data_IF_076139830164
#
_entry.id   IF_076139830164
#
_cell.length_a   1.000
_cell.length_b   1.000
_cell.length_c   1.000
_cell.angle_alpha   90.00
_cell.angle_beta   90.00
_cell.angle_gamma   90.00
#
_symmetry.space_group_name_H-M   'P 1'
#
loop_
_entity.id
_entity.type
_entity.pdbx_description
1 polymer ?
#
# COMPACT_ATOMS: atom_id res chain seq x y z
N UNK A 1 15.87 -16.96 7.33
CA UNK A 1 16.38 -16.84 6.04
C UNK A 1 15.03 -17.20 5.23
N UNK A 2 14.44 -15.81 4.45
CA UNK A 2 13.13 -16.52 3.80
C UNK A 2 12.68 -17.40 3.17
N UNK A 3 11.86 -17.41 2.87
CA UNK A 3 11.08 -18.28 1.19
C UNK A 3 10.63 -17.76 0.35
N UNK A 4 11.19 -17.97 -0.78
CA UNK A 4 10.32 -17.48 -1.92
C UNK A 4 9.39 -18.84 -2.42
N UNK A 5 8.15 -18.40 -2.27
CA UNK A 5 6.66 -18.83 -2.40
C UNK A 5 6.64 -19.43 -3.93
N UNK A 6 5.44 -19.76 -4.21
CA UNK A 6 5.13 -20.26 -5.61
C UNK A 6 4.34 -19.15 -6.24
N UNK A 7 4.36 -18.21 -6.05
CA UNK A 7 3.88 -17.20 -7.00
C UNK A 7 5.12 -16.24 -6.89
N UNK A 8 6.81 -16.65 -6.09
CA UNK A 8 7.64 -15.84 -6.61
C UNK A 8 8.11 -14.64 -5.21
N UNK A 9 7.00 -14.82 -4.47
CA UNK A 9 7.04 -13.55 -3.53
C UNK A 9 8.14 -14.14 -2.20
N UNK A 10 9.02 -13.50 -2.45
CA UNK A 10 9.80 -13.23 -0.94
C UNK A 10 9.66 -12.51 0.52
N UNK A 11 8.91 -12.50 1.14
CA UNK A 11 8.71 -11.91 2.59
C UNK A 11 9.74 -11.26 3.06
N UNK A 12 10.94 -11.82 3.22
CA UNK A 12 12.12 -11.15 3.92
C UNK A 12 13.03 -10.14 2.51
N UNK A 13 12.18 -10.55 1.49
CA UNK A 13 12.91 -9.40 0.57
C UNK A 13 12.96 -8.37 0.52
N UNK A 14 13.48 -7.25 -0.74
CA UNK A 14 13.30 -5.96 -0.74
C UNK A 14 11.80 -5.72 -1.57
N UNK A 15 11.38 -4.30 -0.69
CA UNK A 15 9.81 -4.10 -1.38
C UNK A 15 10.07 -2.97 -2.41
N UNK A 16 8.85 -2.59 -3.27
CA UNK A 16 8.81 -1.36 -4.14
C UNK A 16 7.97 -0.05 -3.20
N UNK A 17 7.74 0.88 -3.91
CA UNK A 17 6.69 1.63 -3.97
C UNK A 17 5.98 1.75 -4.99
N UNK A 18 4.69 1.59 -4.85
CA UNK A 18 3.23 1.90 -5.90
C UNK A 18 2.96 3.61 -6.05
N UNK A 19 2.61 4.04 -4.56
CA UNK A 19 2.16 5.00 -4.14
C UNK A 19 2.50 5.55 -3.03
N UNK A 20 2.91 6.77 -2.36
CA UNK A 20 3.23 7.69 -1.13
C UNK A 20 2.49 8.25 -0.74
N UNK A 21 2.26 8.09 0.53
CA UNK A 21 1.27 9.67 0.93
C UNK A 21 0.69 10.37 0.69
N UNK A 22 -0.25 9.60 -0.06
CA UNK A 22 -1.52 10.32 -0.96
C UNK A 22 -2.73 10.47 0.47
N UNK A 23 -2.94 11.73 0.64
CA UNK A 23 -3.98 12.23 1.51
C UNK A 23 -5.57 11.30 0.98
N UNK A 24 -6.12 10.60 1.41
CA UNK A 24 -7.53 10.59 0.73
C UNK A 24 -8.36 11.85 1.47
N UNK A 25 -9.69 11.74 0.76
CA UNK A 25 -10.86 12.17 1.12
C UNK A 25 -11.75 12.71 2.03
N UNK A 26 -11.10 11.50 3.17
CA UNK A 26 -11.53 12.06 4.23
C UNK A 26 -10.37 11.53 5.09
N UNK A 27 -10.63 12.04 6.78
CA UNK A 27 -9.97 11.62 7.95
C UNK A 27 -9.22 10.66 8.12
N UNK A 28 -10.16 9.74 8.58
CA UNK A 28 -10.00 8.19 8.99
C UNK A 28 -8.77 7.06 8.27
N UNK A 29 -8.60 6.05 9.08
CA UNK A 29 -7.35 5.52 8.45
C UNK A 29 -8.29 4.99 6.80
N UNK A 30 -7.43 4.71 6.27
CA UNK A 30 -7.37 3.13 5.60
C UNK A 30 -7.77 1.84 5.68
N UNK A 31 -8.55 0.86 4.98
CA UNK A 31 -8.76 -0.15 5.58
C UNK A 31 -8.34 -1.39 4.59
N UNK A 32 -8.93 -1.22 3.51
CA UNK A 32 -8.67 -1.82 2.00
C UNK A 32 -7.97 -1.32 0.93
N UNK A 33 -7.45 -2.02 0.35
CA UNK A 33 -6.94 -1.95 -1.07
C UNK A 33 -7.13 -2.77 -2.12
N UNK A 34 -7.45 -2.47 -2.98
CA UNK A 34 -7.45 -3.03 -4.15
C UNK A 34 -6.70 -2.18 -5.69
N UNK A 35 -6.63 -3.08 -6.71
CA UNK A 35 -6.23 -2.22 -8.47
C UNK A 35 -6.99 -2.37 -9.30
N UNK A 36 -7.27 -1.61 -10.24
CA UNK A 36 -7.02 -1.97 -11.39
C UNK A 36 -6.21 -1.37 -12.45
N UNK A 37 -5.34 -2.56 -12.76
CA UNK A 37 -4.47 -2.34 -13.08
C UNK A 37 -4.37 -1.60 -14.80
N UNK A 38 -5.69 -2.37 -15.70
CA UNK A 38 -6.56 -2.24 -16.89
C UNK A 38 -6.69 -1.07 -16.89
N UNK A 39 -7.49 -0.10 -16.23
CA UNK A 39 -7.80 1.36 -15.85
C UNK A 39 -7.04 2.40 -15.13
N UNK A 40 -5.67 1.79 -14.75
CA UNK A 40 -4.67 2.68 -13.89
C UNK A 40 -5.19 3.18 -12.68
N UNK A 41 -6.18 2.19 -12.35
CA UNK A 41 -6.47 2.83 -10.58
C UNK A 41 -5.90 1.95 -9.59
N UNK A 42 -5.66 2.85 -8.54
CA UNK A 42 -5.60 1.81 -7.09
C UNK A 42 -6.96 2.60 -6.57
N UNK A 43 -7.82 1.72 -5.55
CA UNK A 43 -9.11 1.60 -4.85
C UNK A 43 -8.44 1.72 -3.32
N UNK A 44 -8.70 2.58 -2.86
CA UNK A 44 -9.08 2.65 -1.06
C UNK A 44 -10.32 2.63 -0.17
N UNK A 45 -10.66 1.81 0.88
CA UNK A 45 -11.41 2.31 1.37
C UNK A 45 -11.23 2.73 2.86
N UNK A 46 -12.18 3.64 3.24
CA UNK A 46 -11.95 3.96 4.67
C UNK A 46 -13.13 4.36 5.39
N UNK A 47 -13.36 3.38 6.50
CA UNK A 47 -14.58 3.75 7.86
C UNK A 47 -14.88 5.20 7.79
N UNK A 48 -16.48 5.55 7.54
CA UNK A 48 -16.44 6.88 8.00
C UNK A 48 -16.53 6.92 9.50
N UNK A 49 -16.06 7.88 10.23
CA UNK A 49 -15.96 8.43 11.53
C UNK A 49 -17.45 9.19 11.89
N UNK A 50 -18.05 8.28 12.40
CA UNK A 50 -19.31 9.31 12.87
C UNK A 50 -19.60 9.39 14.22
N UNK A 51 -19.36 10.69 14.60
CA UNK A 51 -19.84 10.82 16.30
C UNK A 51 -20.91 10.20 17.37
N UNK A 52 -22.01 9.45 16.50
CA UNK A 52 -23.28 8.90 17.28
C UNK A 52 -22.96 7.45 17.08
N UNK A 53 -22.16 6.44 16.11
CA UNK A 53 -22.04 5.65 16.06
C UNK A 53 -21.61 4.80 14.73
N UNK A 54 -20.65 3.83 14.53
CA UNK A 54 -20.39 3.11 13.23
C UNK A 54 -21.58 2.17 12.44
N UNK A 55 -22.11 3.45 11.87
CA UNK A 55 -23.76 2.55 10.90
C UNK A 55 -22.59 1.76 9.78
N UNK A 56 -21.23 1.55 9.36
CA UNK A 56 -21.08 0.81 8.80
C UNK A 56 -20.87 0.87 7.77
N UNK A 57 -20.95 2.85 7.30
CA UNK A 57 -20.70 3.24 6.15
C UNK A 57 -19.03 3.66 5.93
N UNK A 58 -18.52 3.57 4.61
CA UNK A 58 -17.68 3.34 4.29
C UNK A 58 -17.38 4.93 2.99
N UNK A 59 -15.95 5.04 2.81
CA UNK A 59 -15.96 6.08 2.11
C UNK A 59 -14.51 5.19 0.88
N UNK A 60 -15.31 5.17 0.11
CA UNK A 60 -14.26 4.74 -1.35
C UNK A 60 -13.37 5.78 -2.13
N UNK A 61 -12.15 5.53 -1.83
CA UNK A 61 -11.53 6.69 -2.81
C UNK A 61 -10.93 6.04 -4.62
N UNK A 62 -10.66 6.81 -5.16
CA UNK A 62 -10.23 5.82 -6.49
C UNK A 62 -8.56 7.11 -7.08
N UNK A 63 -7.61 6.49 -7.12
CA UNK A 63 -6.27 7.25 -7.26
C UNK A 63 -5.68 6.61 -8.71
N UNK A 64 -5.03 7.87 -9.09
CA UNK A 64 -4.85 7.64 -10.33
C UNK A 64 -3.04 7.23 -9.74
N UNK A 65 -3.00 5.55 -10.37
CA UNK A 65 -1.80 4.67 -9.94
C UNK A 65 -0.37 5.16 -10.24
N UNK A 66 -0.24 5.94 -11.14
CA UNK A 66 0.89 6.63 -11.65
C UNK A 66 1.27 8.00 -10.70
N UNK A 67 0.08 8.81 -10.93
CA UNK A 67 0.62 10.01 -9.93
C UNK A 67 0.37 10.44 -8.47
N UNK A 68 -0.79 9.14 -8.07
CA UNK A 68 -0.92 9.34 -6.98
C UNK A 68 -2.44 10.17 -6.48
N UNK A 69 -2.53 10.75 -7.61
CA UNK A 69 -3.75 11.80 -7.29
C UNK A 69 -5.16 11.03 -7.22
N UNK A 70 -6.04 11.80 -6.47
CA UNK A 70 -7.07 11.46 -6.26
C UNK A 70 -8.00 11.79 -7.30
N UNK A 71 -8.61 10.91 -8.43
CA UNK A 71 -9.37 11.32 -9.08
C UNK A 71 -10.91 10.72 -8.88
N UNK A 72 -11.27 10.57 -7.99
CA UNK A 72 -12.84 10.48 -7.25
C UNK A 72 -12.88 9.82 -5.84
N UNK A 73 -14.16 10.11 -5.31
CA UNK A 73 -14.58 9.51 -4.21
C UNK A 73 -16.16 8.72 -4.35
N UNK A 74 -16.72 7.30 -3.40
CA UNK A 74 -17.86 7.23 -3.46
C UNK A 74 -18.21 6.76 -2.06
N UNK A 75 -19.34 7.35 -1.55
CA UNK A 75 -19.92 6.90 -0.42
C UNK A 75 -20.76 5.24 -0.10
N UNK A 76 -20.50 4.52 0.69
CA UNK A 76 -21.27 3.15 0.67
C UNK A 76 -21.63 2.87 2.27
N UNK A 77 -23.49 3.15 1.90
CA UNK A 77 -23.73 2.99 3.01
C UNK A 77 -24.35 1.90 3.82
N UNK A 78 -24.18 1.46 4.90
CA UNK A 78 -24.28 0.04 5.55
C UNK A 78 -23.29 -1.17 4.61
N UNK A 79 -22.55 -0.76 4.69
CA UNK A 79 -21.71 -1.72 4.24
C UNK A 79 -20.75 -2.44 5.63
N UNK A 80 -20.26 -1.97 5.87
CA UNK A 80 -19.43 -2.72 7.31
C UNK A 80 -17.96 -1.62 7.46
N UNK A 81 -17.17 -2.05 7.60
CA UNK A 81 -16.03 -2.12 8.15
C UNK A 81 -14.99 -1.63 6.80
N UNK A 82 -14.61 -2.39 5.10
CA UNK A 82 -13.91 -2.36 4.48
C UNK A 82 -13.05 -3.62 4.91
N UNK A 83 -12.88 -4.52 5.09
CA UNK A 83 -11.96 -5.67 5.93
C UNK A 83 -11.06 -6.10 4.19
N UNK A 84 -11.52 -5.86 3.57
CA UNK A 84 -10.75 -5.82 2.26
C UNK A 84 -12.02 -5.87 0.83
N UNK A 85 -10.86 -5.76 -0.16
CA UNK A 85 -11.67 -5.47 -1.32
C UNK A 85 -10.89 -6.15 -2.59
N UNK A 86 -11.52 -6.26 -3.51
CA UNK A 86 -11.00 -6.89 -5.07
C UNK A 86 -11.75 -5.65 -5.92
N UNK A 87 -11.03 -5.61 -6.91
CA UNK A 87 -11.24 -4.73 -8.13
C UNK A 87 -10.92 -5.30 -9.56
N UNK A 88 -12.28 -5.07 -10.26
CA UNK A 88 -12.48 -5.78 -11.31
C UNK A 88 -12.63 -5.14 -12.64
N UNK A 89 -11.71 -5.15 -13.59
CA UNK A 89 -12.11 -4.23 -14.83
C UNK A 89 -13.25 -4.63 -15.80
N UNK A 90 -14.12 -3.80 -16.46
CA UNK A 90 -14.97 -4.62 -17.07
C UNK A 90 -14.96 -3.66 -17.65
N UNK A 91 -13.90 -3.49 -19.09
CA UNK A 91 -13.28 -2.54 -20.59
C UNK A 91 -13.04 -1.32 -19.84
N UNK A 92 -13.88 0.30 -19.74
CA UNK A 92 -13.07 1.48 -19.12
C UNK A 92 -13.81 0.98 -17.88
N UNK A 93 -14.83 0.51 -17.08
CA UNK A 93 -15.77 0.38 -15.88
C UNK A 93 -14.83 -0.14 -15.07
N UNK A 94 -14.86 0.39 -13.68
CA UNK A 94 -14.15 -0.71 -12.37
C UNK A 94 -15.22 -1.21 -11.85
N UNK A 95 -15.60 -2.44 -12.03
CA UNK A 95 -16.44 -2.78 -10.69
C UNK A 95 -15.69 -3.41 -9.73
N UNK A 96 -16.25 -3.11 -8.17
CA UNK A 96 -15.50 -3.29 -6.90
C UNK A 96 -16.70 -4.11 -6.31
N UNK A 97 -15.18 -5.10 -5.63
CA UNK A 97 -15.80 -6.08 -4.35
C UNK A 97 -15.72 -5.58 -3.22
N UNK A 98 -16.70 -5.71 -2.08
CA UNK A 98 -16.09 -5.64 -0.89
C UNK A 98 -17.71 -6.23 0.10
N UNK A 99 -17.81 -5.78 1.11
CA UNK A 99 -18.35 -6.76 2.65
C UNK A 99 -19.68 -5.74 1.60
N UNK A 100 -21.41 -6.48 2.53
CA UNK A 100 -21.93 -5.05 2.75
C UNK A 100 -23.16 -5.86 3.49
N UNK A 101 -24.28 -5.02 4.61
CA UNK A 101 -25.18 -5.53 5.04
C UNK A 101 -25.63 -7.05 4.24
N UNK A 102 -26.31 -7.53 5.70
CA UNK A 102 -26.48 -7.38 7.05
C UNK A 102 -25.43 -7.31 7.73
N UNK A 103 -25.85 -5.93 8.94
CA UNK A 103 -24.51 -5.72 9.57
C UNK A 103 -24.29 -6.57 10.77
N UNK A 104 -23.29 -6.64 11.22
CA UNK A 104 -22.94 -7.28 12.64
C UNK A 104 -22.04 -6.49 13.59
N UNK A 105 -22.20 -5.90 14.27
CA UNK A 105 -21.71 -5.00 15.38
C UNK A 105 -20.99 -5.55 16.42
N UNK A 106 -19.39 -5.83 16.63
CA UNK A 106 -18.95 -6.86 17.75
C UNK A 106 -19.21 -5.58 19.09
N UNK A 107 -18.94 -6.28 20.43
CA UNK A 107 -19.07 -5.43 21.72
C UNK A 107 -18.64 -4.52 21.74
N UNK A 108 -17.55 -3.91 21.41
CA UNK A 108 -16.85 -2.70 20.82
C UNK A 108 -17.49 -1.32 20.13
N UNK A 109 -18.13 -2.15 19.18
CA UNK A 109 -18.97 -0.80 18.38
C UNK A 109 -18.59 -1.43 17.17
N UNK A 110 -17.81 -1.74 16.75
CA UNK A 110 -17.02 -2.12 15.33
C UNK A 110 -18.07 -2.91 14.62
N UNK A 111 -17.94 -2.35 13.56
CA UNK A 111 -19.41 -3.00 12.77
C UNK A 111 -19.08 -3.68 11.29
N UNK A 112 -19.25 -4.79 10.76
CA UNK A 112 -19.27 -5.50 9.72
C UNK A 112 -20.35 -5.71 8.90
N UNK A 113 -19.81 -5.79 7.18
CA UNK A 113 -21.13 -6.89 6.23
C UNK A 113 -20.75 -8.19 6.49
N UNK A 114 -22.16 -8.58 6.71
CA UNK A 114 -22.00 -10.21 6.79
C UNK A 114 -22.08 -10.80 5.02
N UNK A 115 -22.23 -9.61 3.91
CA UNK A 115 -22.31 -10.30 2.87
C UNK A 115 -21.34 -9.39 1.92
N UNK A 116 -21.24 -10.14 0.60
CA UNK A 116 -20.22 -10.08 -0.28
C UNK A 116 -21.05 -9.00 -1.57
N UNK A 117 -20.97 -7.93 -2.14
CA UNK A 117 -21.56 -7.65 -3.29
C UNK A 117 -20.51 -6.95 -4.28
N UNK A 118 -21.23 -6.76 -5.68
CA UNK A 118 -20.60 -6.22 -6.35
C UNK A 118 -21.24 -5.17 -7.08
N UNK A 119 -20.33 -3.97 -7.31
CA UNK A 119 -21.03 -2.52 -7.33
C UNK A 119 -19.76 -1.81 -8.59
N UNK A 120 -20.83 -0.95 -9.34
CA UNK A 120 -19.63 0.05 -10.46
C UNK A 120 -19.28 1.22 -9.53
N UNK A 121 -18.04 1.44 -9.59
CA UNK A 121 -17.55 2.52 -9.33
C UNK A 121 -17.79 3.82 -9.85
N UNK A 122 -18.51 4.83 -9.26
CA UNK A 122 -19.01 5.78 -9.83
C UNK A 122 -18.86 6.95 -9.10
N UNK A 123 -18.03 7.99 -9.53
CA UNK A 123 -17.43 8.87 -8.59
C UNK A 123 -18.48 10.02 -8.24
N UNK A 124 -18.70 10.51 -6.69
CA UNK A 124 -19.23 11.73 -6.68
C UNK A 124 -20.72 10.70 -5.74
N UNK A 125 -20.79 9.39 -6.31
CA UNK A 125 -22.00 8.63 -5.91
C UNK A 125 -22.14 8.39 -4.69
N UNK A 126 -23.57 8.15 -4.06
CA UNK A 126 -23.35 7.24 -2.61
C UNK A 126 -24.64 6.27 -2.95
N UNK A 127 -24.01 5.05 -2.80
CA UNK A 127 -24.27 3.60 -2.94
C UNK A 127 -25.14 3.16 -1.59
N UNK A 128 -26.41 3.05 -1.33
CA UNK A 128 -27.02 2.96 -0.11
C UNK A 128 -26.78 1.19 0.00
N UNK A 129 -26.49 0.88 0.79
CA UNK A 129 -26.37 -0.88 0.78
C UNK A 129 -27.88 -2.07 0.78
N UNK A 130 -29.00 -1.16 1.54
CA UNK A 130 -30.55 -1.43 2.08
C UNK A 130 -31.15 -1.31 0.76
N UNK A 131 -30.11 -0.32 -0.22
CA UNK A 131 -31.48 -0.71 -1.49
C UNK A 131 -30.75 -1.79 -2.61
N UNK A 132 -29.74 -2.39 -2.53
CA UNK A 132 -28.80 -3.64 -3.31
C UNK A 132 -30.17 -4.68 -2.60
N UNK A 133 -30.51 -5.06 -3.89
CA UNK A 133 -31.70 -6.51 -4.40
C UNK A 133 -30.43 -7.70 -3.59
N UNK A 134 -31.37 -8.28 -2.73
CA UNK A 134 -30.81 -9.69 -2.06
C UNK A 134 -30.23 -10.52 -2.66
N UNK A 135 -30.59 -10.90 -4.49
CA UNK A 135 -30.17 -11.37 -5.08
C UNK A 135 -28.44 -11.11 -5.55
N UNK A 136 -28.56 -9.88 -5.34
CA UNK A 136 -27.19 -9.25 -5.70
C UNK A 136 -26.21 -9.34 -4.18
N UNK A 137 -26.56 -9.89 -3.51
CA UNK A 137 -25.90 -10.31 -2.13
C UNK A 137 -25.33 -11.59 -1.70
N UNK A 138 -24.12 -12.00 -1.15
CA UNK A 138 -24.08 -13.35 -0.95
C UNK A 138 -23.32 -13.25 0.26
N UNK A 139 -24.67 -14.23 1.13
CA UNK A 139 -23.70 -14.74 2.39
C UNK A 139 -23.34 -16.61 2.55
N UNK A 140 -21.87 -16.41 2.70
CA UNK A 140 -21.33 -17.96 2.95
C UNK A 140 -22.10 -18.48 3.91
N UNK A 141 -22.26 -20.08 3.19
CA UNK A 141 -23.42 -20.63 4.59
C UNK A 141 -22.79 -20.88 5.71
N UNK A 142 -23.36 -21.05 6.94
CA UNK A 142 -23.02 -20.57 7.96
C UNK A 142 -21.91 -19.31 8.35
N UNK A 143 -22.00 -18.39 7.59
CA UNK A 143 -20.67 -17.24 8.23
C UNK A 143 -22.13 -16.62 9.39
N UNK A 144 -20.79 -16.70 10.80
CA UNK A 144 -21.40 -16.04 11.89
C UNK A 144 -21.28 -14.47 11.99
N UNK A 145 -20.17 -13.70 11.51
CA UNK A 145 -19.53 -12.45 11.47
C UNK A 145 -19.51 -12.05 10.40
N UNK A 146 -18.33 -10.82 10.11
CA UNK A 146 -17.81 -10.05 9.15
C UNK A 146 -17.55 -11.20 7.83
N UNK A 147 -17.69 -10.34 6.87
CA UNK A 147 -16.74 -11.16 5.67
C UNK A 147 -16.20 -10.16 4.53
N UNK A 148 -15.40 -10.60 3.90
CA UNK A 148 -14.73 -9.75 3.01
C UNK A 148 -14.13 -10.68 1.55
N UNK A 149 -14.09 -9.96 0.69
CA UNK A 149 -13.01 -10.49 -0.64
C UNK A 149 -12.38 -9.94 -0.81
N UNK A 150 -11.84 -11.24 -1.74
CA UNK A 150 -10.60 -10.26 -2.40
C UNK A 150 -10.31 -11.51 -4.06
N UNK A 151 -9.57 -10.42 -4.88
CA UNK A 151 -9.96 -10.99 -6.40
C UNK A 151 -8.73 -11.41 -6.96
N UNK A 152 -8.37 -12.39 -7.07
CA UNK A 152 -7.05 -12.86 -7.95
C UNK A 152 -7.00 -12.80 -8.91
N UNK A 153 -5.71 -12.10 -9.79
CA UNK A 153 -6.08 -11.41 -11.22
C UNK A 153 -5.80 -12.57 -12.33
N UNK A 154 -4.78 -13.34 -11.21
CA UNK A 154 -4.48 -14.39 -12.69
C UNK A 154 -5.04 -15.29 -12.74
N UNK A 155 -5.84 -16.33 -11.78
CA UNK A 155 -6.31 -16.75 -12.04
C UNK A 155 -8.07 -16.59 -12.23
N UNK A 156 -8.65 -15.36 -11.99
CA UNK A 156 -9.87 -14.86 -11.96
C UNK A 156 -10.71 -15.14 -11.33
N UNK A 157 -10.28 -15.79 -9.80
CA UNK A 157 -11.49 -16.08 -8.78
C UNK A 157 -11.20 -15.05 -7.66
N UNK A 158 -12.51 -15.50 -7.16
CA UNK A 158 -12.86 -14.49 -6.00
C UNK A 158 -13.04 -15.04 -4.60
N UNK A 159 -11.86 -14.91 -3.80
CA UNK A 159 -11.68 -15.49 -2.62
C UNK A 159 -12.67 -14.66 -1.50
N UNK A 160 -13.76 -15.43 -0.68
CA UNK A 160 -14.71 -14.92 0.14
C UNK A 160 -14.17 -15.32 1.23
N UNK A 161 -12.98 -14.80 2.79
CA UNK A 161 -13.05 -14.81 3.74
C UNK A 161 -14.42 -14.57 4.51
N UNK A 162 -14.65 -15.40 5.39
CA UNK A 162 -15.89 -15.52 6.69
C UNK A 162 -15.89 -16.26 7.84
N UNK A 163 -16.69 -16.08 8.85
CA UNK A 163 -15.99 -16.78 9.91
C UNK A 163 -17.36 -18.06 10.36
N UNK A 164 -16.60 -19.25 10.60
CA UNK A 164 -17.42 -19.91 10.50
C UNK A 164 -17.29 -20.86 12.19
N UNK A 165 -17.64 -21.65 13.03
CA UNK A 165 -17.00 -22.25 13.65
C UNK A 165 -16.19 -21.65 14.50
N UNK A 166 -16.20 -20.31 15.08
CA UNK A 166 -15.19 -19.57 15.50
C UNK A 166 -13.79 -19.62 14.99
N UNK A 167 -13.98 -20.03 13.89
CA UNK A 167 -12.58 -19.84 12.65
C UNK A 167 -12.70 -18.87 11.43
N UNK A 168 -11.75 -18.75 10.43
CA UNK A 168 -11.75 -17.71 9.87
C UNK A 168 -11.78 -18.67 8.38
N UNK A 169 -12.53 -18.84 7.87
CA UNK A 169 -12.70 -19.73 6.36
C UNK A 169 -12.46 -19.01 5.38
N UNK A 170 -11.91 -19.32 4.38
CA UNK A 170 -11.88 -18.96 2.74
C UNK A 170 -11.89 -19.55 1.90
N UNK A 171 -12.99 -19.61 1.17
CA UNK A 171 -13.24 -20.36 -0.06
C UNK A 171 -13.30 -19.58 -1.33
N UNK A 172 -12.47 -20.08 -2.46
CA UNK A 172 -13.08 -19.27 -3.87
C UNK A 172 -14.04 -19.51 -5.26
N UNK A 173 -14.47 -18.90 -5.50
CA UNK A 173 -15.69 -18.88 -6.26
C UNK A 173 -14.99 -18.45 -7.64
N UNK A 174 -15.29 -18.80 -9.34
CA UNK A 174 -14.86 -18.17 -10.19
C UNK A 174 -15.40 -16.54 -10.44
N UNK A 175 -14.77 -15.63 -10.57
CA UNK A 175 -15.32 -14.40 -10.65
C UNK A 175 -16.33 -13.87 -11.16
N UNK A 176 -16.18 -14.71 -12.54
CA UNK A 176 -17.72 -14.07 -13.78
C UNK A 176 -18.65 -14.63 -13.16
N UNK A 177 -18.45 -15.85 -12.96
CA UNK A 177 -19.49 -16.57 -12.45
C UNK A 177 -20.37 -16.21 -10.64
N UNK A 178 -19.98 -15.51 -9.70
CA UNK A 178 -20.11 -14.78 -9.06
C UNK A 178 -20.96 -13.20 -9.17
N UNK A 179 -20.22 -12.85 -10.21
CA UNK A 179 -20.82 -11.58 -10.64
C UNK A 179 -22.17 -11.75 -11.31
N UNK A 180 -22.57 -13.24 -11.80
CA UNK A 180 -24.01 -12.97 -12.32
C UNK A 180 -24.74 -14.02 -11.25
N UNK A 181 -24.20 -13.93 -9.99
CA UNK A 181 -24.82 -14.88 -8.93
C UNK A 181 -25.06 -16.01 -8.96
N UNK A 182 -23.99 -16.86 -9.50
CA UNK A 182 -23.58 -18.62 -9.15
C UNK A 182 -22.79 -18.51 -8.75
N UNK A 183 -22.63 -18.89 -7.29
CA UNK A 183 -21.99 -18.70 -5.88
C UNK A 183 -21.31 -20.63 -5.98
N UNK A 184 -20.94 -20.77 -6.99
CA UNK A 184 -20.27 -22.56 -6.93
C UNK A 184 -18.74 -22.57 -6.23
N UNK A 185 -18.51 -23.55 -5.17
CA UNK A 185 -17.13 -22.87 -4.72
C UNK A 185 -15.77 -23.91 -5.83
N UNK A 186 -15.10 -23.32 -5.45
CA UNK A 186 -14.02 -23.58 -6.45
C UNK A 186 -12.76 -24.22 -5.61
N UNK A 187 -12.69 -25.36 -5.93
CA UNK A 187 -11.60 -26.66 -4.58
C UNK A 187 -12.05 -26.34 -3.50
N UNK A 188 -11.12 -26.74 -2.31
CA UNK A 188 -11.32 -26.77 -1.15
C UNK A 188 -11.29 -25.38 -0.27
N UNK A 189 -12.19 -25.40 0.84
CA UNK A 189 -11.99 -24.13 1.68
C UNK A 189 -10.57 -24.32 2.46
N UNK A 190 -10.25 -23.45 2.08
CA UNK A 190 -8.92 -22.94 3.43
C UNK A 190 -9.64 -22.95 4.62
N UNK A 191 -9.19 -23.05 6.11
CA UNK A 191 -9.59 -22.68 7.42
C UNK A 191 -8.18 -22.24 7.60
N UNK A 192 -8.06 -21.49 8.19
CA UNK A 192 -7.06 -20.43 8.97
C UNK A 192 -6.48 -20.88 10.49
N UNK A 193 -5.29 -21.42 9.98
CA UNK A 193 -4.88 -22.06 11.72
C UNK A 193 -4.56 -21.65 12.55
N UNK A 194 -4.93 -22.04 14.32
CA UNK A 194 -5.06 -21.09 15.44
C UNK A 194 -3.34 -21.11 16.27
N UNK A 195 -3.49 -20.23 16.79
CA UNK A 195 -1.96 -20.18 17.61
C UNK A 195 -0.92 -19.62 16.70
N UNK A 196 -1.02 -18.36 16.08
CA UNK A 196 0.07 -17.64 15.53
C UNK A 196 0.77 -16.81 16.79
N UNK A 197 1.85 -17.11 16.79
CA UNK A 197 2.67 -16.77 17.68
C UNK A 197 3.30 -14.72 17.12
N UNK A 198 3.19 -14.13 18.16
CA UNK A 198 3.37 -12.36 17.59
C UNK A 198 5.05 -11.76 18.00
N UNK A 199 5.86 -13.31 18.69
CA UNK A 199 7.20 -12.54 18.60
C UNK A 199 8.12 -12.29 17.33
N UNK A 200 8.48 -11.55 16.86
CA UNK A 200 9.35 -10.44 15.82
C UNK A 200 10.47 -11.60 15.81
N UNK A 201 10.67 -11.84 14.22
CA UNK A 201 12.01 -12.55 14.12
C UNK A 201 13.45 -11.57 14.74
N UNK A 202 13.00 -10.25 14.14
CA UNK A 202 13.64 -8.80 15.16
C UNK A 202 13.54 -8.38 16.54
N UNK A 203 14.04 -7.30 17.24
CA UNK A 203 13.90 -7.14 18.45
C UNK A 203 13.05 -5.85 18.07
N UNK A 204 11.62 -5.95 18.84
CA UNK A 204 10.84 -4.71 18.94
C UNK A 204 11.46 -3.92 19.62
N UNK A 205 11.18 -2.45 19.27
CA UNK A 205 11.84 -1.85 20.47
C UNK A 205 10.76 -1.06 21.77
N UNK A 206 9.62 -1.94 21.61
CA UNK A 206 8.77 -1.61 23.21
C UNK A 206 8.15 -3.37 23.01
N UNK A 207 7.06 -3.27 24.31
CA UNK A 207 6.64 -4.47 24.53
C UNK A 207 5.47 -4.66 23.40
N UNK A 208 4.95 -5.98 23.07
CA UNK A 208 4.10 -6.35 22.11
C UNK A 208 2.74 -7.01 22.69
N UNK A 209 1.34 -6.58 22.73
CA UNK A 209 -0.02 -7.37 22.94
C UNK A 209 0.46 -8.69 22.15
N UNK A 210 0.11 -9.67 23.04
CA UNK A 210 -0.07 -11.12 22.64
C UNK A 210 -0.63 -11.63 21.81
N UNK A 211 -1.68 -10.89 21.01
CA UNK A 211 -2.48 -10.88 19.65
C UNK A 211 -2.14 -10.22 18.67
N UNK A 212 -2.48 -10.96 17.63
CA UNK A 212 -2.29 -10.27 16.23
C UNK A 212 -3.42 -9.92 15.78
N UNK A 213 -3.82 -8.67 15.48
CA UNK A 213 -5.26 -8.35 14.61
C UNK A 213 -5.18 -8.32 13.39
N UNK A 214 -5.99 -8.48 12.58
CA UNK A 214 -6.29 -8.87 11.28
C UNK A 214 -6.38 -7.59 9.98
N UNK A 215 -5.26 -7.18 9.26
CA UNK A 215 -5.57 -6.04 8.55
C UNK A 215 -5.29 -6.21 7.29
N UNK A 216 -6.21 -7.74 7.16
CA UNK A 216 -6.50 -8.05 5.26
C UNK A 216 -5.74 -9.55 4.86
N UNK A 217 -6.55 -9.46 4.02
CA UNK A 217 -6.03 -10.88 3.32
C UNK A 217 -6.16 -10.62 1.71
N UNK A 218 -4.99 -11.59 1.32
CA UNK A 218 -4.56 -11.88 -0.21
C UNK A 218 -4.66 -12.89 -0.74
N UNK A 219 -5.09 -13.64 -1.73
CA UNK A 219 -5.23 -15.21 -2.66
C UNK A 219 -4.74 -14.83 -3.85
N UNK A 220 -3.16 -15.95 -4.21
CA UNK A 220 -2.98 -15.73 -5.22
C UNK A 220 -1.97 -16.86 -6.00
N UNK A 221 -3.21 -18.00 -6.76
CA UNK A 221 -2.43 -19.43 -7.01
C UNK A 221 -2.74 -20.16 -6.03
N UNK A 222 -2.21 -20.82 -5.58
CA UNK A 222 -1.89 -21.60 -3.85
C UNK A 222 -1.94 -21.25 -2.75
N UNK A 223 -1.79 -19.71 -3.11
CA UNK A 223 -0.63 -18.82 -1.54
C UNK A 223 -2.05 -18.17 -0.87
N UNK A 224 -2.26 -18.39 0.30
CA UNK A 224 -2.85 -17.25 0.76
C UNK A 224 -2.21 -16.21 2.07
N UNK A 225 -1.96 -15.14 1.57
CA UNK A 225 -1.67 -14.31 2.52
C UNK A 225 -2.13 -13.20 2.95
N UNK A 226 -1.78 -13.45 4.49
CA UNK A 226 -2.45 -12.61 6.26
C UNK A 226 -1.81 -11.64 5.97
N UNK A 227 -2.52 -10.52 6.58
CA UNK A 227 -1.77 -9.14 6.85
C UNK A 227 -2.27 -9.12 8.14
N UNK A 228 -1.39 -8.84 9.33
CA UNK A 228 -1.04 -9.23 10.57
C UNK A 228 -0.46 -7.95 11.19
N UNK A 229 -0.91 -7.31 12.58
CA UNK A 229 -0.53 -6.02 12.99
C UNK A 229 -0.46 -6.86 14.48
N UNK A 230 1.06 -6.52 15.36
CA UNK A 230 1.05 -6.66 16.82
C UNK A 230 1.34 -5.00 17.03
N UNK A 231 -0.03 -4.92 18.02
CA UNK A 231 0.05 -3.59 18.75
C UNK A 231 0.90 -3.60 19.79
N UNK A 232 1.75 -2.41 20.09
CA UNK A 232 2.62 -2.48 21.09
C UNK A 232 1.83 -2.04 22.16
N UNK A 233 1.82 -2.43 23.71
CA UNK A 233 1.42 -2.87 24.98
C UNK A 233 1.30 -1.72 25.56
N UNK A 234 0.92 -0.60 25.10
CA UNK A 234 0.94 0.81 25.77
C UNK A 234 -0.08 0.95 27.02
N UNK A 235 -1.24 -0.05 26.87
CA UNK A 235 -1.83 -0.20 28.04
C UNK A 235 -1.44 -0.33 29.13
N UNK A 236 -0.57 -1.44 29.54
CA UNK A 236 0.00 -1.72 30.47
C UNK A 236 1.62 -0.79 30.34
N UNK A 237 2.26 -0.33 29.38
CA UNK A 237 3.56 0.12 29.53
C UNK A 237 3.30 1.87 29.03
N UNK A 238 2.12 2.48 29.50
CA UNK A 238 2.31 3.83 28.90
C UNK A 238 3.15 4.87 29.05
N UNK A 239 4.26 4.59 30.03
CA UNK A 239 5.41 5.79 30.27
C UNK A 239 6.18 4.86 29.06
N UNK A 240 6.55 4.17 28.77
CA UNK A 240 7.63 3.69 27.74
C UNK A 240 7.15 3.70 26.51
N UNK A 241 5.92 3.52 25.70
CA UNK A 241 5.49 3.13 24.45
C UNK A 241 4.83 5.02 24.13
N UNK A 242 5.23 5.05 23.34
CA UNK A 242 4.69 6.33 22.26
C UNK A 242 3.44 5.82 21.67
N UNK A 243 2.24 6.88 22.12
CA UNK A 243 1.13 7.23 21.47
C UNK A 243 1.11 6.96 19.76
N UNK A 244 2.81 7.53 19.05
CA UNK A 244 2.40 8.06 17.68
C UNK A 244 2.70 6.73 17.07
N UNK A 245 2.89 5.76 17.10
CA UNK A 245 4.01 4.12 16.63
C UNK A 245 2.75 2.91 16.98
N UNK A 246 1.82 2.16 16.05
CA UNK A 246 0.93 1.48 16.84
C UNK A 246 1.31 0.10 16.87
N UNK A 247 2.95 -0.17 16.29
CA UNK A 247 3.31 -1.65 16.18
C UNK A 247 3.91 -2.49 15.32
N UNK A 248 3.84 -3.48 14.71
CA UNK A 248 4.71 -4.19 13.89
C UNK A 248 3.59 -4.69 13.06
N UNK A 249 3.78 -4.67 12.07
CA UNK A 249 3.49 -5.12 10.86
C UNK A 249 3.95 -6.50 10.33
N UNK A 250 2.92 -7.58 10.14
CA UNK A 250 3.42 -9.03 9.35
C UNK A 250 3.04 -9.49 8.59
N UNK A 251 3.40 -10.09 7.30
CA UNK A 251 2.94 -10.78 6.69
C UNK A 251 3.36 -12.61 6.66
N UNK A 252 2.15 -13.08 6.65
CA UNK A 252 2.05 -14.99 6.47
C UNK A 252 1.56 -15.29 5.38
N UNK A 253 2.32 -15.95 4.43
CA UNK A 253 1.78 -16.63 3.71
C UNK A 253 1.42 -17.81 3.59
N UNK A 254 0.30 -19.13 3.53
CA UNK A 254 -0.15 -20.11 3.82
C UNK A 254 -0.27 -20.76 2.72
N UNK A 255 0.18 -22.18 2.36
CA UNK A 255 -0.41 -22.86 1.32
C UNK A 255 -1.57 -23.55 1.47
N UNK A 256 -2.36 -22.99 0.39
CA UNK A 256 -3.83 -23.23 0.32
C UNK A 256 -4.18 -24.97 0.68
N UNK A 257 -3.35 -25.07 0.02
CA UNK A 257 -3.39 -27.17 -0.47
C UNK A 257 -3.70 -27.68 0.21
N UNK A 258 -1.99 -27.41 1.80
CA UNK A 258 -1.21 -28.18 2.56
C UNK A 258 -2.20 -27.27 3.59
N UNK A 259 -2.73 -26.38 3.88
CA UNK A 259 -2.88 -25.60 5.16
C UNK A 259 -1.60 -25.08 6.36
N UNK A 260 -0.50 -25.56 6.06
CA UNK A 260 0.93 -25.26 6.44
C UNK A 260 1.73 -23.82 6.15
N UNK A 261 2.03 -23.18 6.98
CA UNK A 261 2.54 -22.02 6.75
C UNK A 261 4.07 -21.83 5.98
N UNK A 262 3.86 -21.61 4.94
CA UNK A 262 5.26 -21.13 4.20
C UNK A 262 6.11 -20.11 4.98
N UNK A 263 5.66 -18.77 5.19
CA UNK A 263 7.11 -18.32 5.85
C UNK A 263 5.87 -17.21 6.75
N UNK A 264 6.90 -16.13 7.83
CA UNK A 264 6.20 -14.97 7.93
C UNK A 264 7.37 -14.27 8.06
N UNK A 265 7.14 -12.82 7.95
CA UNK A 265 8.48 -11.77 8.10
C UNK A 265 7.53 -10.94 8.43
N UNK A 266 8.56 -9.76 8.98
CA UNK A 266 8.24 -8.22 9.51
C UNK A 266 8.15 -7.68 8.27
N UNK A 267 7.18 -6.76 8.15
CA UNK A 267 7.00 -5.71 7.12
C UNK A 267 7.93 -5.14 7.23
N UNK A 268 8.95 -4.87 6.17
CA UNK A 268 10.60 -3.45 6.25
C UNK A 268 10.07 -2.13 5.65
N UNK A 269 9.26 -2.79 4.54
CA UNK A 269 9.02 -1.51 3.62
C UNK A 269 8.47 -0.42 4.44
N UNK A 270 8.75 1.44 3.97
CA UNK A 270 8.08 2.42 4.25
C UNK A 270 8.60 2.63 5.99
N UNK A 271 9.19 2.50 6.42
CA UNK A 271 10.18 2.21 7.56
C UNK A 271 10.42 3.84 8.77
N UNK A 272 10.06 5.02 7.88
CA UNK A 272 10.14 6.23 8.10
C UNK A 272 9.10 6.44 8.17
N UNK A 273 8.18 6.21 8.04
CA UNK A 273 6.55 6.60 8.37
C UNK A 273 6.59 6.94 9.59
N UNK A 274 5.70 8.27 10.17
CA UNK A 274 5.71 8.38 11.72
C UNK A 274 4.41 7.37 12.31
N UNK A 275 3.59 7.09 12.15
CA UNK A 275 2.20 6.01 12.35
C UNK A 275 2.41 5.04 11.80
N UNK A 276 2.52 4.62 10.44
CA UNK A 276 3.15 3.27 9.56
C UNK A 276 2.18 2.21 10.52
N UNK A 277 0.89 2.50 10.48
CA UNK A 277 -0.16 1.96 10.77
C UNK A 277 -0.68 0.67 9.75
N UNK A 278 -0.40 -0.66 9.79
CA UNK A 278 -0.73 -1.68 8.51
C UNK A 278 -2.12 -1.43 7.94
N UNK A 279 -2.67 -1.54 6.95
CA UNK A 279 -3.83 -1.20 6.02
C UNK A 279 -4.13 -1.84 4.73
N UNK A 280 -4.66 -3.23 4.63
CA UNK A 280 -4.90 -3.72 3.48
C UNK A 280 -3.51 -4.59 2.80
N UNK A 281 -4.31 -5.45 1.80
CA UNK A 281 -2.89 -6.16 0.96
C UNK A 281 -3.71 -6.53 -0.19
N UNK A 282 -3.38 -6.91 -1.11
CA UNK A 282 -3.91 -7.16 -2.95
C UNK A 282 -3.11 -7.98 -3.36
N UNK A 283 -3.26 -8.11 -4.75
CA UNK A 283 -2.48 -8.88 -5.80
C UNK A 283 -2.56 -8.31 -7.23
N UNK A 284 -1.68 -8.08 -7.59
CA UNK A 284 -2.19 -7.24 -9.00
C UNK A 284 -1.25 -8.25 -9.93
N UNK A 285 -1.40 -7.80 -11.48
CA UNK A 285 -0.41 -8.01 -12.39
C UNK A 285 -0.01 -6.70 -13.34
N UNK A 286 1.34 -6.39 -12.87
CA UNK A 286 1.69 -5.18 -13.39
C UNK A 286 1.30 -5.01 -15.22
N UNK A 287 0.79 -3.85 -15.90
CA UNK A 287 0.50 -3.94 -16.83
C UNK A 287 1.74 -3.86 -18.28
N UNK A 288 2.78 -3.10 -17.60
CA UNK A 288 3.79 -2.98 -18.41
C UNK A 288 4.83 -3.61 -19.08
N UNK A 289 5.20 -4.75 -17.29
CA UNK A 289 5.83 -5.71 -17.12
C UNK A 289 5.54 -7.44 -17.32
N UNK A 290 4.27 -7.71 -17.21
CA UNK A 290 3.41 -8.76 -16.53
C UNK A 290 4.02 -9.31 -15.48
N UNK A 291 4.12 -8.65 -14.30
CA UNK A 291 4.98 -9.09 -12.83
C UNK A 291 3.93 -8.89 -11.98
N UNK A 292 3.56 -10.13 -11.36
CA UNK A 292 2.24 -10.32 -10.36
C UNK A 292 3.13 -9.64 -9.50
N UNK A 293 2.50 -9.35 -8.20
CA UNK A 293 3.01 -8.39 -7.31
C UNK A 293 2.22 -8.69 -6.11
N UNK A 294 2.99 -8.63 -4.82
CA UNK A 294 2.27 -8.39 -3.66
C UNK A 294 1.87 -7.09 -3.23
N UNK A 295 0.63 -6.78 -3.10
CA UNK A 295 1.02 -5.40 -2.40
C UNK A 295 0.43 -4.91 -1.11
N UNK A 296 0.79 -4.27 0.04
CA UNK A 296 0.49 -3.71 1.13
C UNK A 296 0.05 -2.37 1.36
N UNK A 297 -0.30 -2.25 2.04
CA UNK A 297 -1.10 -0.66 2.16
C UNK A 297 0.00 -0.29 3.36
N UNK A 298 -0.09 1.10 3.93
CA UNK A 298 0.57 1.39 5.34
C UNK A 298 -0.42 3.26 5.14
N UNK A 299 -1.05 3.12 6.66
CA UNK A 299 -1.81 4.67 7.24
C UNK A 299 -0.38 5.62 7.76
N UNK A 300 -0.52 7.00 7.65
CA UNK A 300 0.32 7.69 8.06
C UNK A 300 -0.46 8.89 8.42
N UNK A 301 -0.17 9.57 9.52
CA UNK A 301 -0.59 10.94 9.75
C UNK A 301 -0.12 11.81 8.51
N UNK A 302 -1.37 12.58 7.94
CA UNK A 302 -0.59 13.35 6.96
C UNK A 302 0.35 14.99 7.91
N UNK A 303 0.92 15.00 7.48
CA UNK A 303 1.85 15.92 8.14
C UNK A 303 1.12 17.37 8.14
N UNK A 304 1.09 17.86 9.63
CA UNK A 304 0.66 19.07 10.18
C UNK A 304 -0.93 19.03 10.70
N UNK A 305 -1.56 18.28 10.29
CA UNK A 305 -2.74 17.86 10.73
C UNK A 305 -2.86 16.44 11.78
N UNK A 306 -4.12 16.59 13.09
CA UNK A 306 -4.24 16.22 14.27
C UNK A 306 -5.12 14.66 13.82
N UNK A 307 -5.57 14.35 13.29
CA UNK A 307 -6.40 13.07 12.16
C UNK A 307 -6.62 13.23 10.99
N UNK A 308 -5.68 13.65 10.18
CA UNK A 308 -6.09 12.95 8.89
C UNK A 308 -5.08 12.07 8.36
N UNK A 309 -5.76 11.19 7.73
CA UNK A 309 -4.66 9.90 7.28
C UNK A 309 -4.21 9.89 5.44
N UNK A 310 -2.83 9.32 5.28
CA UNK A 310 -2.77 9.56 3.67
C UNK A 310 -2.36 7.68 3.88
N UNK A 311 -2.69 7.14 2.64
CA UNK A 311 -2.17 5.94 2.56
C UNK A 311 -0.52 5.71 1.93
N UNK A 312 0.14 4.83 1.92
CA UNK A 312 1.59 4.92 1.01
C UNK A 312 1.12 2.92 1.39
N UNK A 313 2.25 2.79 -0.27
CA UNK A 313 0.81 1.34 -0.92
C UNK A 313 2.59 0.92 -1.72
N UNK A 314 2.97 -0.57 -0.91
CA UNK A 314 4.10 -0.90 -1.35
C UNK A 314 4.45 -2.50 -1.66
N UNK A 315 5.04 -2.84 -2.60
CA UNK A 315 4.53 -4.41 -2.95
C UNK A 315 6.30 -5.24 -2.98
N UNK A 316 5.81 -6.29 -3.00
CA UNK A 316 6.82 -7.18 -3.07
C UNK A 316 7.19 -7.82 -4.61
N UNK A 317 7.91 -7.81 -5.02
CA UNK A 317 8.20 -8.29 -6.69
C UNK A 317 8.32 -9.36 -6.44
N UNK A 318 7.79 -10.07 -7.86
CA UNK A 318 7.92 -11.67 -7.98
C UNK A 318 8.73 -12.13 -8.45
N UNK A 319 9.40 -11.41 -9.92
CA UNK A 319 10.20 -11.59 -10.82
C UNK A 319 11.66 -11.49 -9.89
N UNK A 320 12.99 -12.13 -10.29
CA UNK A 320 13.95 -12.48 -10.14
C UNK A 320 14.80 -11.54 -10.59
N UNK A 321 15.75 -11.21 -9.99
CA UNK A 321 16.71 -10.71 -10.50
C UNK A 321 17.47 -10.92 -11.38
N UNK A 322 18.09 -10.12 -12.37
CA UNK A 322 18.70 -10.55 -13.99
C UNK A 322 20.29 -9.77 -13.39
N UNK A 323 21.29 -10.52 -13.58
CA UNK A 323 22.52 -10.50 -13.35
C UNK A 323 22.71 -9.62 -11.98
N UNK A 324 22.01 -10.14 -10.75
CA UNK A 324 21.98 -9.67 -9.53
C UNK A 324 21.56 -8.36 -8.86
N UNK A 325 20.59 -7.58 -10.04
CA UNK A 325 20.08 -6.63 -9.93
C UNK A 325 18.30 -6.28 -9.95
N UNK A 326 17.73 -6.00 -9.05
CA UNK A 326 16.50 -6.15 -9.24
C UNK A 326 15.83 -4.74 -9.54
N UNK A 327 15.04 -4.32 -10.58
CA UNK A 327 14.75 -2.99 -11.07
C UNK A 327 13.38 -2.98 -10.77
N UNK A 328 13.14 -2.46 -9.51
CA UNK A 328 11.84 -1.94 -8.72
C UNK A 328 10.79 -0.60 -9.59
N UNK A 329 11.61 -0.18 -10.11
CA UNK A 329 10.95 1.34 -10.48
C UNK A 329 12.17 1.95 -11.85
N UNK A 330 11.80 1.70 -13.06
CA UNK A 330 12.91 2.08 -13.84
C UNK A 330 12.77 3.70 -14.08
N UNK A 331 13.39 4.37 -15.01
CA UNK A 331 13.89 5.42 -14.94
C UNK A 331 12.25 6.53 -15.52
N UNK A 332 12.27 7.02 -14.58
CA UNK A 332 11.09 8.04 -13.89
C UNK A 332 11.08 9.64 -14.50
N UNK A 333 10.66 10.28 -15.74
CA UNK A 333 10.90 11.97 -14.98
C UNK A 333 10.76 12.71 -13.81
N UNK A 334 11.76 14.00 -13.48
CA UNK A 334 11.63 14.12 -12.51
C UNK A 334 10.59 15.42 -13.14
N UNK A 335 9.70 16.06 -11.72
CA UNK A 335 8.88 17.23 -11.88
C UNK A 335 9.75 18.22 -11.55
N UNK A 336 10.44 19.14 -12.32
CA UNK A 336 11.18 20.66 -12.00
C UNK A 336 10.38 21.55 -11.75
N UNK A 337 10.65 22.40 -10.52
CA UNK A 337 10.33 23.30 -10.01
C UNK A 337 10.31 24.11 -10.94
N UNK A 338 9.61 25.54 -11.22
CA UNK A 338 9.94 27.07 -11.71
C UNK A 338 11.33 27.52 -11.54
N UNK A 339 11.97 27.75 -12.92
CA UNK A 339 13.41 28.45 -12.88
C UNK A 339 14.46 27.45 -12.99
N UNK A 340 14.12 25.84 -13.36
CA UNK A 340 14.88 24.83 -13.50
C UNK A 340 14.73 24.00 -14.67
N UNK A 341 15.31 23.68 -15.23
CA UNK A 341 15.25 23.45 -16.77
C UNK A 341 16.16 21.90 -16.81
N UNK A 342 15.95 21.09 -17.45
CA UNK A 342 16.85 19.53 -18.44
C UNK A 342 18.25 20.74 -18.83
N UNK A 343 19.01 19.74 -18.42
CA UNK A 343 20.41 20.00 -19.09
C UNK A 343 20.08 19.28 -20.23
N UNK A 344 21.15 18.72 -21.40
CA UNK A 344 22.04 18.02 -22.24
C UNK A 344 21.07 16.39 -22.01
N UNK A 345 21.07 15.79 -20.73
CA UNK A 345 20.75 14.85 -20.08
C UNK A 345 19.40 15.26 -19.38
N UNK A 346 18.11 14.84 -19.68
CA UNK A 346 17.14 14.25 -19.08
C UNK A 346 17.12 13.95 -17.51
N UNK A 347 16.97 14.96 -16.47
CA UNK A 347 17.17 14.38 -15.20
C UNK A 347 16.00 13.71 -15.05
N UNK A 348 16.35 12.52 -14.57
CA UNK A 348 15.03 11.04 -14.11
C UNK A 348 15.91 10.19 -12.62
N UNK A 349 14.93 9.27 -12.37
CA UNK A 349 15.31 9.19 -11.15
C UNK A 349 15.00 7.41 -11.15
N UNK A 350 15.26 6.24 -10.33
CA UNK A 350 14.86 4.87 -10.67
C UNK A 350 15.19 4.50 -9.54
N UNK A 351 14.53 3.25 -9.28
CA UNK A 351 15.01 2.01 -7.77
C UNK A 351 15.13 0.61 -8.13
N UNK A 352 16.68 0.45 -7.75
CA UNK A 352 17.28 -0.86 -7.78
C UNK A 352 17.51 -1.38 -6.68
N UNK A 353 17.16 -2.95 -6.52
CA UNK A 353 17.84 -3.50 -5.35
C UNK A 353 19.16 -4.41 -5.92
N UNK A 354 20.17 -4.13 -4.81
CA UNK A 354 21.44 -5.07 -5.22
C UNK A 354 21.81 -5.19 -3.82
N UNK A 355 21.89 -6.62 -3.45
CA UNK A 355 22.26 -7.50 -2.68
C UNK A 355 21.26 -7.35 -1.09
N UNK A 356 20.08 -6.86 -1.83
CA UNK A 356 19.08 -7.31 -0.39
C UNK A 356 18.97 -6.00 -0.17
N UNK A 357 19.62 -4.97 -0.53
CA UNK A 357 19.80 -3.34 -0.08
C UNK A 357 19.07 -2.66 -1.62
N UNK A 358 17.50 -1.83 -1.29
CA UNK A 358 17.29 -0.96 -2.51
C UNK A 358 18.08 0.34 -2.52
N UNK A 359 18.41 0.71 -3.84
CA UNK A 359 18.87 2.51 -4.02
C UNK A 359 18.25 3.19 -5.19
N UNK A 360 17.93 4.29 -4.43
CA UNK A 360 17.34 5.32 -5.34
C UNK A 360 19.12 5.97 -6.31
N UNK A 361 18.94 5.92 -7.59
CA UNK A 361 19.38 6.43 -8.63
C UNK A 361 19.24 7.75 -9.08
N UNK A 362 19.68 8.18 -9.21
CA UNK A 362 19.61 9.63 -10.00
C UNK A 362 20.18 9.52 -11.55
N UNK A 363 19.76 10.84 -11.99
CA UNK A 363 20.84 10.86 -13.58
C UNK A 363 20.43 12.02 -14.03
N UNK A 364 21.01 12.48 -15.27
CA UNK A 364 20.71 13.91 -15.79
C UNK A 364 21.35 14.93 -15.18
N UNK A 365 21.41 16.41 -15.81
CA UNK A 365 21.38 17.80 -15.38
C UNK A 365 20.68 18.55 -15.60
N UNK A 366 20.52 19.58 -14.54
CA UNK A 366 19.37 20.27 -14.35
C UNK A 366 20.17 22.02 -14.59
N UNK A 367 19.56 22.49 -15.09
CA UNK A 367 20.12 24.22 -14.88
C UNK A 367 19.17 24.81 -14.69
N UNK A 368 19.83 26.30 -13.73
CA UNK A 368 19.18 26.79 -12.99
C UNK A 368 19.45 28.54 -13.81
N UNK A 369 17.86 28.44 -13.80
CA UNK A 369 18.08 30.52 -14.18
C UNK A 369 17.07 31.31 -13.22
N UNK A 370 17.74 32.37 -12.83
CA UNK A 370 18.93 33.22 -13.12
C UNK A 370 19.88 32.41 -12.41
N UNK A 371 19.85 31.27 -11.47
CA UNK A 371 20.69 30.94 -10.39
C UNK A 371 20.01 30.45 -9.28
N UNK A 372 19.87 29.55 -8.57
CA UNK A 372 20.13 29.09 -7.13
C UNK A 372 20.71 30.01 -6.32
N UNK A 373 20.10 31.28 -5.14
CA UNK A 373 20.88 31.54 -4.29
C UNK A 373 20.53 31.51 -2.89
N UNK A 374 19.85 30.62 -2.88
CA UNK A 374 19.99 29.75 -1.46
C UNK A 374 19.31 28.59 -1.77
N UNK A 375 19.55 27.63 -0.15
CA UNK A 375 18.61 26.43 -0.19
C UNK A 375 17.28 26.03 -0.63
N UNK A 376 16.98 25.17 -1.14
CA UNK A 376 15.97 24.97 -2.00
C UNK A 376 15.24 24.07 -2.46
N UNK A 377 14.00 23.75 -2.96
CA UNK A 377 13.67 22.26 -3.80
C UNK A 377 13.80 23.08 -4.86
N UNK A 378 14.43 22.06 -5.87
CA UNK A 378 14.83 22.23 -7.40
C UNK A 378 14.15 21.24 -8.37
N UNK A 379 13.79 19.98 -7.67
CA UNK A 379 12.50 19.20 -8.02
C UNK A 379 12.14 18.12 -7.22
N UNK A 380 10.87 17.60 -7.57
CA UNK A 380 10.04 16.39 -7.09
C UNK A 380 9.98 15.07 -7.47
N UNK A 381 10.30 13.80 -6.73
CA UNK A 381 10.53 12.80 -7.20
C UNK A 381 9.05 12.41 -7.35
N UNK A 382 8.51 11.59 -8.58
CA UNK A 382 7.32 10.32 -8.73
C UNK A 382 7.39 9.66 -7.50
N UNK A 383 6.33 9.47 -7.06
CA UNK A 383 5.60 8.70 -5.84
C UNK A 383 6.32 7.69 -5.69
N UNK A 384 6.57 6.79 -6.24
CA UNK A 384 7.21 5.37 -6.74
C UNK A 384 8.76 5.40 -5.66
N UNK A 385 9.26 6.41 -6.36
CA UNK A 385 10.97 6.77 -6.14
C UNK A 385 11.12 7.39 -4.79
N UNK A 386 9.79 8.01 -4.11
CA UNK A 386 10.13 9.00 -2.74
C UNK A 386 10.52 8.08 -1.82
N UNK A 387 11.97 8.67 -1.21
CA UNK A 387 12.23 7.85 0.12
C UNK A 387 11.26 8.14 1.45
N UNK A 388 11.36 6.59 2.31
CA UNK A 388 10.23 7.48 3.53
C UNK A 388 11.49 7.99 4.79
N UNK A 389 12.96 7.98 4.47
CA UNK A 389 13.80 8.47 5.56
C UNK A 389 14.32 9.71 4.69
N UNK A 390 15.18 10.36 5.49
CA UNK A 390 16.16 11.72 4.93
C UNK A 390 17.08 10.85 4.01
N UNK A 391 17.36 10.81 2.55
CA UNK A 391 18.17 10.38 1.80
C UNK A 391 18.99 11.91 1.34
N UNK A 392 20.49 11.25 1.06
CA UNK A 392 21.40 12.28 1.04
C UNK A 392 22.76 12.15 0.31
N UNK A 393 23.04 12.75 -0.57
CA UNK A 393 24.14 12.60 -1.53
C UNK A 393 25.21 14.05 -1.83
N UNK A 394 26.38 13.79 -1.74
CA UNK A 394 27.05 15.40 -3.01
C UNK A 394 27.12 14.96 -3.85
N UNK A 395 26.94 15.22 -4.81
CA UNK A 395 26.92 15.93 -5.79
C UNK A 395 27.30 17.24 -6.83
N UNK A 396 27.94 17.19 -8.31
CA UNK A 396 28.08 18.07 -8.56
C UNK A 396 27.56 19.45 -9.13
N UNK A 397 28.65 20.06 -9.02
CA UNK A 397 27.72 21.54 -9.54
C UNK A 397 28.62 22.77 -10.23
N UNK A 398 28.27 24.02 -10.79
CA UNK A 398 29.13 24.76 -11.63
C UNK A 398 30.18 25.05 -10.04
N UNK A 399 31.71 25.23 -11.03
CA UNK A 399 32.73 25.59 -10.73
C UNK A 399 33.01 27.10 -10.27
N UNK A 400 32.19 27.74 -8.87
CA UNK A 400 32.78 29.34 -8.68
C UNK A 400 33.17 29.24 -7.35
N UNK A 401 34.29 30.41 -7.43
CA UNK A 401 35.16 30.22 -6.30
C UNK A 401 35.47 29.20 -5.43
N UNK A 402 35.90 28.09 -6.81
CA UNK A 402 36.33 26.87 -5.98
C UNK A 402 35.46 25.65 -5.77
N UNK A 403 34.36 25.79 -4.97
CA UNK A 403 33.12 25.33 -4.80
C UNK A 403 32.45 24.01 -5.69
N UNK A 404 32.90 23.31 -6.43
CA UNK A 404 32.36 21.99 -6.98
C UNK A 404 31.18 21.43 -6.82
N UNK A 405 30.78 21.20 -5.61
CA UNK A 405 29.94 20.51 -5.15
C UNK A 405 28.66 21.14 -4.21
N UNK A 406 27.67 20.23 -3.98
CA UNK A 406 26.40 20.53 -3.32
C UNK A 406 26.00 19.41 -2.47
N UNK A 407 25.23 19.72 -1.66
CA UNK A 407 24.43 18.68 -1.51
C UNK A 407 23.31 18.36 -1.80
N UNK A 408 22.60 17.31 -1.72
CA UNK A 408 21.21 17.16 -2.43
C UNK A 408 20.64 16.29 -1.09
N UNK A 409 18.82 16.44 -0.99
CA UNK A 409 18.68 15.46 -0.01
C UNK A 409 17.10 15.48 -0.36
N UNK A 410 16.21 14.30 -0.17
CA UNK A 410 15.05 13.66 -0.10
C UNK A 410 14.54 13.38 1.04
N UNK A 411 13.36 13.35 1.50
CA UNK A 411 12.47 12.87 2.37
C UNK A 411 11.11 12.42 1.70
N UNK A 412 10.46 11.78 3.10
CA UNK A 412 9.09 11.26 2.81
C UNK A 412 7.83 12.50 2.04
N UNK A 413 8.47 13.21 1.54
CA UNK A 413 7.66 14.39 0.73
C UNK A 413 8.06 14.22 -0.73
N UNK A 414 9.09 13.42 -0.93
CA UNK A 414 9.57 13.48 -2.41
C UNK A 414 10.12 14.93 -2.83
N UNK A 415 10.30 15.85 -1.85
CA UNK A 415 10.91 16.90 -2.66
C UNK A 415 12.64 16.55 -2.73
N UNK A 416 12.93 17.18 -3.97
CA UNK A 416 14.73 17.12 -4.04
C UNK A 416 15.08 18.14 -3.91
N UNK A 417 16.02 19.03 -2.64
CA UNK A 417 16.56 20.21 -2.29
C UNK A 417 18.02 19.45 -2.54
N UNK A 418 18.30 21.10 -2.76
CA UNK A 418 19.76 21.54 -2.98
C UNK A 418 19.80 22.56 -1.60
N UNK A 419 21.47 21.76 -0.83
CA UNK A 419 21.93 22.82 0.41
C UNK A 419 23.24 23.47 -0.45
N UNK A 420 23.36 24.70 -0.49
CA UNK A 420 25.20 25.31 -0.34
C UNK A 420 24.67 26.96 -1.57
N UNK A 421 23.91 26.66 -2.25
CA UNK A 421 23.66 27.59 -2.64
C UNK A 421 23.43 29.34 -1.97
N UNK A 422 23.79 30.11 -2.70
CA UNK A 422 24.61 31.41 -1.63
C UNK A 422 24.50 32.36 -2.73
N UNK A 423 23.64 33.90 -2.47
CA UNK A 423 23.75 35.24 -2.84
C UNK A 423 25.02 35.42 -4.21
N UNK A 424 26.00 35.26 -3.12
CA UNK A 424 27.93 35.29 -3.71
C UNK A 424 28.30 34.07 -4.65
N UNK A 425 27.62 33.38 -4.28
CA UNK A 425 27.71 31.69 -5.26
C UNK A 425 26.90 31.14 -5.72
N UNK A 426 25.50 31.12 -6.81
CA UNK A 426 25.01 30.61 -7.05
C UNK A 426 25.15 29.67 -8.15
N UNK A 427 24.26 28.84 -7.52
CA UNK A 427 24.29 27.14 -8.05
C UNK A 427 23.31 27.88 -9.78
N UNK A 428 24.37 27.58 -10.69
CA UNK A 428 23.76 27.45 -12.51
C UNK A 428 23.38 26.33 -12.66
N UNK A 429 23.71 25.00 -12.20
CA UNK A 429 23.70 23.53 -13.04
C UNK A 429 24.04 22.89 -11.92
N UNK A 430 23.54 21.39 -11.73
CA UNK A 430 23.53 20.56 -10.76
C UNK A 430 23.44 19.28 -11.92
N UNK A 431 24.53 18.19 -11.35
CA UNK A 431 24.48 17.23 -12.11
C UNK A 431 23.97 15.95 -11.21
N UNK A 432 23.33 14.94 -11.56
CA UNK A 432 22.82 14.19 -10.87
C UNK A 432 23.48 12.88 -11.38
N UNK A 433 24.41 12.88 -12.58
CA UNK A 433 24.98 11.57 -12.46
C UNK A 433 25.71 11.04 -11.40
N UNK A 434 26.18 9.76 -11.03
CA UNK A 434 26.33 9.00 -10.05
C UNK A 434 25.61 9.12 -8.59
N UNK A 435 24.40 10.07 -8.66
CA UNK A 435 24.05 9.28 -7.34
C UNK A 435 23.11 8.26 -7.63
N UNK A 436 23.71 7.44 -6.64
CA UNK A 436 23.19 6.11 -6.11
C UNK A 436 23.53 6.16 -4.21
N UNK A 437 22.15 6.03 -3.88
CA UNK A 437 21.76 6.23 -2.48
C UNK A 437 21.11 4.97 -2.11
N UNK A 438 21.23 4.77 -0.67
CA UNK A 438 20.06 3.22 -0.06
C UNK A 438 19.09 4.01 0.19
N UNK A 439 17.70 4.00 -0.43
CA UNK A 439 16.55 4.04 -0.27
C UNK A 439 15.58 3.35 0.89
N UNK A 440 15.22 4.08 1.96
CA UNK A 440 14.64 3.78 3.15
C UNK A 440 13.27 4.72 3.40
#
# INVERSE_FOLDING_TARGET
MGQTDANGVDLSGVTGRLVQTVDLVKSPAPQAIATDTVNGHIFVLQVESSATAPQGNLYLNRIDRLTGTVTGSMQLKGFGHGLSMGAEPVGTDTYLWTEVGPLHTTSDGTTFGKAVTRFLFEPGKVLDGSLIPSERKFTPPGSTSGTGPSLDPVNRQLCVMYHKDGKRHFTRYDAAAAATGSWVPVGSTFVMPAGEDVTPDVPSPYPLKKTLVSQGFTVLGDVLYAYQWAPYDQENNPTTVPDAFPGIAFLTSYSWTTGQRLDRQVVTGADGLTRREPEGVATEVDPATGETRLLFGFSNTVPGTTGSRDVTICWYPTKPAVDGIKVLADWEDLALEPGISPGASRPRGRLIALAGTTYLQLRGTVTCSPGLTADGRFATLPHRLRATRLTRQNVPRNNNTGRCVCRIETDVSGGLRVYGPTPDNAITWIDLDGVSVAWR
#
